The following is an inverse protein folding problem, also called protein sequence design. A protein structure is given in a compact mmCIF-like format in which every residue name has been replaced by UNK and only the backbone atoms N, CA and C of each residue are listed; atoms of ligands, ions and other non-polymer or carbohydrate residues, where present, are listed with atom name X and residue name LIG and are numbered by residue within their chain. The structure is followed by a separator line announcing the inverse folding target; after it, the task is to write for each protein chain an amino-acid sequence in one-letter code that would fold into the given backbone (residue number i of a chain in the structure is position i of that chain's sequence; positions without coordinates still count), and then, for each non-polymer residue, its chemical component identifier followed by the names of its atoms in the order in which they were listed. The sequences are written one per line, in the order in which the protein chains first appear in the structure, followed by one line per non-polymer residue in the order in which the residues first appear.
data_IF_056434475343
#
_entry.id   IF_056434475343
#
_cell.length_a   1.000
_cell.length_b   1.000
_cell.length_c   1.000
_cell.angle_alpha   90.00
_cell.angle_beta   90.00
_cell.angle_gamma   90.00
#
_symmetry.space_group_name_H-M   'P 1'
#
loop_
_entity.id
_entity.type
_entity.pdbx_description
1 polymer ?
#
# COMPACT_ATOMS: atom_id res chain seq x y z
N UNK A 1 -46.69 -56.56 56.69
CA UNK A 1 -46.85 -57.80 55.79
C UNK A 1 -46.84 -57.96 54.34
N UNK A 2 -45.67 -58.62 53.83
CA UNK A 2 -45.09 -59.34 52.67
C UNK A 2 -44.16 -58.30 52.06
N UNK A 3 -42.98 -58.92 51.97
CA UNK A 3 -42.06 -58.39 51.29
C UNK A 3 -41.73 -59.02 49.58
N UNK A 4 -41.31 -57.77 49.03
CA UNK A 4 -41.05 -58.78 47.48
C UNK A 4 -40.15 -58.10 46.87
N UNK A 5 -39.00 -58.65 46.94
CA UNK A 5 -37.72 -58.23 46.72
C UNK A 5 -37.56 -58.49 45.13
N UNK A 6 -37.03 -57.50 44.03
CA UNK A 6 -36.72 -57.60 42.89
C UNK A 6 -35.41 -57.10 42.49
N UNK A 7 -34.51 -58.17 41.68
CA UNK A 7 -33.33 -57.83 41.61
C UNK A 7 -33.67 -56.66 40.37
N UNK A 8 -32.66 -56.20 40.35
CA UNK A 8 -32.41 -55.27 39.45
C UNK A 8 -31.18 -55.23 39.01
N UNK A 9 -31.13 -55.88 37.71
CA UNK A 9 -29.25 -56.41 36.34
C UNK A 9 -28.87 -54.86 36.17
N UNK A 10 -27.73 -54.95 36.88
CA UNK A 10 -26.67 -53.62 36.25
C UNK A 10 -26.36 -54.10 35.14
N UNK A 11 -26.73 -53.67 33.53
CA UNK A 11 -26.38 -53.25 32.43
C UNK A 11 -24.95 -52.33 32.72
N UNK A 12 -23.76 -52.81 32.20
CA UNK A 12 -22.77 -51.70 32.11
C UNK A 12 -22.99 -51.79 30.58
N UNK A 13 -23.28 -50.19 30.17
CA UNK A 13 -23.13 -49.99 29.12
C UNK A 13 -21.60 -48.85 28.93
N UNK A 14 -20.44 -49.68 28.18
CA UNK A 14 -19.13 -48.55 28.16
C UNK A 14 -19.73 -47.40 27.07
N UNK A 15 -19.92 -46.40 27.80
CA UNK A 15 -19.90 -45.36 26.65
C UNK A 15 -18.34 -44.39 26.52
N UNK A 16 -17.95 -45.50 25.15
CA UNK A 16 -16.72 -44.31 24.85
C UNK A 16 -17.06 -43.45 24.44
N UNK A 17 -16.70 -42.29 24.91
CA UNK A 17 -16.75 -41.13 24.58
C UNK A 17 -15.54 -40.34 24.12
N UNK A 18 -15.16 -40.48 22.56
CA UNK A 18 -14.04 -39.87 21.68
C UNK A 18 -14.55 -38.50 22.04
N UNK A 19 -13.84 -37.41 22.91
CA UNK A 19 -13.50 -36.40 22.79
C UNK A 19 -13.24 -36.16 21.33
N UNK A 20 -13.11 -35.66 20.27
CA UNK A 20 -12.29 -35.50 18.84
C UNK A 20 -12.46 -34.02 19.97
N UNK A 21 -11.22 -33.39 20.34
CA UNK A 21 -11.16 -31.93 20.00
C UNK A 21 -10.59 -31.70 18.67
N UNK A 22 -10.95 -31.05 18.17
CA UNK A 22 -10.48 -30.24 17.12
C UNK A 22 -9.47 -29.70 16.96
N UNK A 23 -8.55 -30.76 16.86
CA UNK A 23 -7.01 -29.97 16.27
C UNK A 23 -6.79 -29.04 15.03
N UNK A 24 -7.31 -28.24 15.06
CA UNK A 24 -6.85 -26.39 14.58
C UNK A 24 -5.41 -26.40 14.79
N UNK A 25 -4.68 -27.60 14.48
CA UNK A 25 -3.33 -26.86 14.24
C UNK A 25 -3.73 -26.17 13.05
N UNK A 26 -3.54 -24.37 13.02
CA UNK A 26 -3.24 -23.50 12.38
C UNK A 26 -1.52 -23.37 12.24
N UNK A 27 -1.05 -24.64 10.56
CA UNK A 27 0.52 -24.52 10.71
C UNK A 27 0.69 -23.03 10.48
N UNK A 28 1.70 -22.41 11.27
CA UNK A 28 2.19 -21.23 11.28
C UNK A 28 3.15 -21.26 9.95
N UNK A 29 3.36 -20.14 8.98
CA UNK A 29 3.86 -20.46 7.99
C UNK A 29 5.40 -20.79 8.02
N UNK A 30 6.20 -21.80 7.27
CA UNK A 30 7.69 -22.14 7.81
C UNK A 30 8.48 -20.80 7.83
N UNK A 31 9.65 -21.28 8.34
CA UNK A 31 10.23 -19.65 9.44
C UNK A 31 10.80 -19.14 8.14
N UNK A 32 10.24 -17.76 7.97
CA UNK A 32 10.69 -17.06 6.78
C UNK A 32 12.18 -17.21 6.26
N UNK A 33 12.43 -17.27 5.55
CA UNK A 33 14.10 -17.36 4.94
C UNK A 33 15.13 -16.35 5.11
N UNK A 34 15.79 -16.42 5.11
CA UNK A 34 16.27 -15.78 5.25
C UNK A 34 17.02 -14.76 3.69
N UNK A 35 16.59 -13.18 3.64
CA UNK A 35 16.64 -12.78 2.10
C UNK A 35 17.83 -12.10 2.63
N UNK A 36 18.67 -12.23 1.04
CA UNK A 36 20.51 -10.90 1.09
C UNK A 36 19.33 -9.65 1.32
N UNK A 37 20.47 -8.57 1.79
CA UNK A 37 20.24 -7.57 2.63
C UNK A 37 19.64 -6.81 1.04
N UNK A 38 18.88 -6.20 0.52
CA UNK A 38 18.94 -5.62 -0.56
C UNK A 38 19.91 -3.76 -0.31
N UNK A 39 20.15 -3.26 -1.51
CA UNK A 39 21.14 -2.21 -1.48
C UNK A 39 20.26 -1.48 -2.46
N UNK A 40 21.36 0.19 -2.07
CA UNK A 40 20.62 1.65 -2.74
C UNK A 40 20.44 1.47 -4.34
N UNK A 41 21.70 0.25 -4.93
CA UNK A 41 21.99 -0.03 -6.14
C UNK A 41 20.83 -0.75 -6.76
N UNK A 42 19.79 -1.46 -6.28
CA UNK A 42 19.16 -2.39 -5.92
C UNK A 42 17.62 -1.74 -5.85
N UNK A 43 17.56 -0.52 -5.72
CA UNK A 43 16.51 -0.11 -5.62
C UNK A 43 15.49 0.29 -7.08
N UNK A 44 14.15 -0.21 -7.25
CA UNK A 44 13.45 0.19 -8.28
C UNK A 44 13.37 1.80 -8.63
N UNK A 45 13.78 2.13 -9.64
CA UNK A 45 13.82 3.57 -10.03
C UNK A 45 12.57 3.53 -11.77
N UNK A 46 11.81 4.15 -11.98
CA UNK A 46 11.29 4.34 -13.15
C UNK A 46 12.14 5.15 -14.43
N UNK A 47 12.28 4.67 -15.04
CA UNK A 47 12.92 4.76 -16.52
C UNK A 47 11.87 5.44 -17.68
N UNK A 48 11.99 6.57 -18.35
CA UNK A 48 11.34 6.83 -19.58
C UNK A 48 12.39 6.51 -20.69
N UNK A 49 11.82 5.48 -21.10
CA UNK A 49 13.30 4.61 -21.95
C UNK A 49 12.73 5.02 -23.73
N UNK A 50 11.59 5.47 -23.62
CA UNK A 50 11.09 5.84 -25.04
C UNK A 50 10.60 5.24 -26.12
N UNK A 51 10.75 3.76 -26.06
CA UNK A 51 10.66 2.85 -26.97
C UNK A 51 8.98 2.26 -27.05
N UNK A 52 8.31 3.03 -26.72
CA UNK A 52 6.62 2.98 -26.54
C UNK A 52 6.37 4.36 -25.93
N UNK A 53 5.87 4.90 -27.51
CA UNK A 53 5.43 6.59 -26.75
C UNK A 53 3.94 6.89 -27.36
N UNK A 54 3.30 7.43 -26.49
CA UNK A 54 1.80 7.64 -27.09
C UNK A 54 1.69 9.24 -26.57
N UNK A 55 0.28 9.30 -26.85
CA UNK A 55 -0.03 11.27 -26.64
C UNK A 55 -0.19 11.58 -27.96
N UNK A 56 0.38 13.08 -27.90
CA UNK A 56 -0.13 13.76 -28.84
C UNK A 56 1.19 15.23 -28.44
N UNK A 57 0.92 16.58 -29.10
CA UNK A 57 1.55 17.62 -29.03
C UNK A 57 1.21 18.45 -27.76
N UNK A 58 0.41 17.68 -26.68
CA UNK A 58 0.13 18.31 -25.92
C UNK A 58 0.43 17.55 -24.47
N UNK A 59 0.66 16.42 -24.53
CA UNK A 59 1.20 15.15 -23.19
C UNK A 59 1.85 14.12 -24.15
N UNK A 60 2.60 13.68 -23.98
CA UNK A 60 3.48 12.36 -23.94
C UNK A 60 3.77 11.86 -22.92
N UNK A 61 3.15 10.18 -22.97
CA UNK A 61 3.01 9.08 -22.28
C UNK A 61 4.28 8.20 -22.68
N UNK A 62 5.09 8.05 -21.93
CA UNK A 62 6.22 6.69 -22.06
C UNK A 62 5.20 5.43 -21.73
N UNK A 63 4.96 4.61 -22.31
CA UNK A 63 4.28 3.20 -22.11
C UNK A 63 5.50 1.89 -22.30
N UNK A 64 6.92 2.18 -22.07
CA UNK A 64 8.14 1.48 -22.18
C UNK A 64 7.82 0.33 -21.30
N UNK A 65 7.64 0.58 -19.94
CA UNK A 65 7.57 -0.42 -18.72
C UNK A 65 6.23 -0.92 -18.35
N UNK A 66 5.05 -0.72 -18.91
CA UNK A 66 3.97 -1.10 -18.83
C UNK A 66 4.23 -3.00 -17.77
N UNK A 67 4.83 -3.53 -17.79
CA UNK A 67 5.04 -5.26 -17.45
C UNK A 67 5.74 -4.96 -16.18
N UNK A 68 6.53 -4.00 -15.92
CA UNK A 68 6.81 -3.23 -14.77
C UNK A 68 6.01 -2.45 -14.02
N UNK A 69 4.63 -2.31 -14.42
CA UNK A 69 3.22 -1.56 -13.50
C UNK A 69 3.41 -0.28 -13.69
N UNK A 70 4.36 0.32 -14.45
CA UNK A 70 3.85 1.93 -14.93
C UNK A 70 4.00 2.65 -16.01
N UNK A 71 3.13 3.66 -16.19
CA UNK A 71 3.90 4.50 -17.11
C UNK A 71 4.03 6.16 -16.81
N UNK A 72 5.00 6.39 -17.60
CA UNK A 72 5.71 7.79 -17.09
C UNK A 72 4.93 8.96 -18.30
N UNK A 73 4.45 9.93 -17.56
CA UNK A 73 3.73 11.35 -18.29
C UNK A 73 4.44 12.26 -17.79
N UNK A 74 4.58 12.90 -19.07
CA UNK A 74 4.51 14.60 -18.98
C UNK A 74 4.00 15.65 -19.95
N UNK A 75 3.38 16.40 -19.39
CA UNK A 75 3.15 17.77 -20.19
C UNK A 75 4.22 18.17 -21.38
N UNK A 76 3.74 18.72 -22.14
CA UNK A 76 4.24 19.66 -23.03
C UNK A 76 3.87 21.19 -23.54
N UNK A 77 2.46 21.23 -22.87
CA UNK A 77 2.01 22.38 -22.39
C UNK A 77 2.10 22.90 -21.05
N UNK A 78 2.55 24.19 -20.97
CA UNK A 78 2.63 25.00 -20.00
C UNK A 78 1.74 26.58 -19.88
N UNK A 79 0.59 26.20 -19.89
CA UNK A 79 -0.40 27.25 -20.19
C UNK A 79 -0.52 27.83 -18.90
N UNK A 80 -0.46 27.18 -17.56
CA UNK A 80 -0.84 26.90 -16.11
C UNK A 80 -3.02 26.69 -16.05
N UNK A 81 -3.02 25.99 -16.73
CA UNK A 81 -3.97 25.46 -16.39
C UNK A 81 -3.67 23.95 -15.37
N UNK A 82 -4.81 23.64 -14.53
CA UNK A 82 -4.70 22.65 -13.97
C UNK A 82 -4.96 21.27 -14.75
N UNK A 83 -4.10 20.27 -14.83
CA UNK A 83 -4.26 19.49 -15.34
C UNK A 83 -4.44 18.31 -14.82
N UNK A 84 -5.57 17.08 -15.17
CA UNK A 84 -5.84 15.95 -14.52
C UNK A 84 -5.58 14.66 -15.29
N UNK A 85 -4.89 13.49 -15.06
CA UNK A 85 -5.08 12.21 -15.20
C UNK A 85 -6.22 11.08 -14.69
N UNK A 86 -6.82 10.35 -15.20
CA UNK A 86 -7.17 9.15 -14.90
C UNK A 86 -6.78 7.95 -15.60
N UNK A 87 -6.76 6.67 -14.62
CA UNK A 87 -5.80 5.48 -14.83
C UNK A 87 -7.56 4.65 -15.14
N UNK A 88 -7.80 3.77 -15.91
CA UNK A 88 -8.95 3.12 -16.03
C UNK A 88 -9.13 1.82 -16.43
N UNK A 89 -9.54 1.07 -15.15
CA UNK A 89 -9.45 -0.41 -15.82
C UNK A 89 -10.80 -1.00 -14.94
N UNK A 90 -11.69 -1.97 -15.92
CA UNK A 90 -12.54 -2.51 -15.58
C UNK A 90 -13.74 -1.73 -14.70
N UNK A 91 -13.62 -0.50 -15.12
CA UNK A 91 -14.61 0.26 -14.22
C UNK A 91 -14.41 1.11 -13.11
N UNK A 92 -12.81 1.33 -12.37
CA UNK A 92 -12.20 1.50 -11.85
C UNK A 92 -11.73 2.63 -12.15
N UNK A 93 -11.31 3.85 -11.37
CA UNK A 93 -10.68 5.20 -12.18
C UNK A 93 -9.88 6.10 -10.73
N UNK A 94 -8.61 5.48 -11.18
CA UNK A 94 -7.59 6.18 -10.26
C UNK A 94 -7.27 7.79 -10.91
N UNK A 95 -7.78 8.39 -10.45
CA UNK A 95 -7.24 9.86 -10.41
C UNK A 95 -5.90 10.48 -10.13
N UNK A 96 -5.29 11.71 -10.39
CA UNK A 96 -3.94 11.60 -10.60
C UNK A 96 -3.92 13.55 -11.00
N UNK A 97 -2.85 14.31 -10.55
CA UNK A 97 -3.10 15.56 -11.19
C UNK A 97 -1.31 15.73 -12.39
N UNK A 98 -1.57 16.29 -13.22
CA UNK A 98 -0.45 16.10 -14.20
C UNK A 98 0.44 17.61 -13.95
N UNK A 99 1.64 17.49 -13.60
CA UNK A 99 2.68 18.93 -13.30
C UNK A 99 3.25 19.60 -14.75
N UNK A 100 3.27 20.70 -14.32
CA UNK A 100 3.21 21.52 -15.81
C UNK A 100 5.31 21.77 -15.63
N UNK A 101 6.16 21.63 -15.35
CA UNK A 101 7.42 21.37 -14.82
C UNK A 101 8.09 21.15 -16.65
N UNK A 102 7.64 20.14 -17.38
CA UNK A 102 7.97 19.40 -18.39
C UNK A 102 9.05 18.13 -18.03
N UNK A 103 8.40 17.60 -17.04
CA UNK A 103 9.28 16.48 -16.16
C UNK A 103 8.11 15.19 -16.17
N UNK A 104 9.00 14.48 -16.46
CA UNK A 104 8.12 12.93 -16.02
C UNK A 104 7.29 12.47 -15.02
N UNK A 105 6.59 12.26 -14.71
CA UNK A 105 5.81 11.92 -13.55
C UNK A 105 5.54 10.41 -13.73
N UNK A 106 5.53 9.71 -12.56
CA UNK A 106 5.36 8.27 -12.87
C UNK A 106 4.21 7.63 -12.22
N UNK A 107 3.36 6.75 -12.97
CA UNK A 107 1.84 6.62 -12.62
C UNK A 107 2.16 5.33 -12.48
N UNK A 108 1.20 4.41 -11.62
CA UNK A 108 1.40 2.94 -11.48
C UNK A 108 0.19 2.17 -12.29
N UNK A 109 0.26 0.68 -12.77
CA UNK A 109 -0.74 0.50 -12.65
C UNK A 109 -1.28 -0.17 -12.17
N UNK A 110 -1.71 -0.75 -11.03
CA UNK A 110 -1.91 -1.37 -9.93
C UNK A 110 -3.13 -2.26 -9.68
N UNK A 111 -4.00 -1.94 -10.99
CA UNK A 111 -5.14 -2.91 -11.74
C UNK A 111 -5.18 -3.88 -12.01
N UNK A 112 -3.65 -4.65 -11.90
CA UNK A 112 -3.07 -5.86 -12.45
C UNK A 112 -3.18 -6.09 -14.20
N UNK A 113 -3.11 -7.21 -14.45
CA UNK A 113 -2.80 -7.27 -16.26
C UNK A 113 -4.52 -6.86 -17.04
N UNK A 114 -4.08 -6.22 -17.84
CA UNK A 114 -5.63 -6.43 -18.74
C UNK A 114 -5.72 -4.86 -19.85
N UNK A 115 -6.43 -4.10 -20.17
CA UNK A 115 -6.70 -3.42 -21.10
C UNK A 115 -6.90 -2.24 -19.95
N UNK A 116 -6.01 -1.30 -20.12
CA UNK A 116 -6.17 -0.06 -19.79
C UNK A 116 -6.51 1.00 -20.20
N UNK A 117 -7.29 2.29 -19.68
CA UNK A 117 -7.68 3.49 -20.40
C UNK A 117 -6.94 4.87 -19.59
N UNK A 118 -6.28 5.48 -20.26
CA UNK A 118 -5.58 6.87 -19.77
C UNK A 118 -6.53 7.98 -20.51
N UNK A 119 -7.47 9.22 -19.36
CA UNK A 119 -7.75 9.99 -20.15
C UNK A 119 -7.10 11.00 -19.25
N UNK A 120 -6.31 12.32 -20.18
CA UNK A 120 -6.32 13.27 -19.70
C UNK A 120 -7.06 14.38 -19.78
N UNK A 121 -7.00 15.57 -19.19
CA UNK A 121 -8.24 16.44 -18.70
C UNK A 121 -7.68 17.91 -18.40
N UNK A 122 -8.39 19.08 -18.97
CA UNK A 122 -8.03 20.50 -18.28
C UNK A 122 -9.28 20.64 -17.61
N UNK A 123 -8.73 21.64 -16.76
CA UNK A 123 -9.84 22.57 -15.90
C UNK A 123 -10.07 23.62 -16.70
N UNK A 124 -11.56 23.92 -17.25
CA UNK A 124 -12.14 24.69 -17.90
C UNK A 124 -12.48 26.21 -16.64
N UNK A 125 -13.18 25.88 -15.86
CA UNK A 125 -13.94 26.68 -14.45
C UNK A 125 -14.54 25.85 -13.64
N UNK A 126 -13.99 26.34 -11.83
CA UNK A 126 -14.27 26.23 -11.50
C UNK A 126 -13.20 24.53 -10.97
N UNK A 127 -14.63 23.38 -10.67
CA UNK A 127 -14.93 22.41 -10.61
C UNK A 127 -15.27 21.46 -12.50
N UNK A 128 -15.09 22.19 -13.33
CA UNK A 128 -15.74 21.57 -14.08
C UNK A 128 -14.47 21.39 -15.11
N UNK A 129 -13.81 20.02 -15.49
CA UNK A 129 -13.05 19.50 -16.76
C UNK A 129 -13.55 19.16 -18.17
N UNK A 130 -12.80 19.61 -19.61
CA UNK A 130 -12.83 19.03 -20.43
C UNK A 130 -11.92 17.48 -20.74
N UNK A 131 -12.19 16.65 -21.23
CA UNK A 131 -11.24 15.95 -22.27
C UNK A 131 -10.13 16.39 -23.17
N UNK A 132 -9.04 16.15 -22.67
CA UNK A 132 -8.22 16.41 -23.61
C UNK A 132 -7.30 15.47 -24.24
N UNK A 133 -7.11 14.29 -24.02
CA UNK A 133 -6.97 13.37 -24.66
C UNK A 133 -7.62 11.55 -23.98
N UNK A 134 -7.61 10.91 -24.70
CA UNK A 134 -7.80 9.33 -24.63
C UNK A 134 -6.90 8.76 -25.01
N UNK A 135 -6.09 7.91 -24.30
CA UNK A 135 -5.21 6.53 -24.72
C UNK A 135 -5.29 4.97 -24.41
N UNK A 136 -5.45 4.05 -24.90
CA UNK A 136 -5.78 2.88 -24.83
C UNK A 136 -4.74 2.19 -24.80
N UNK A 137 -4.10 0.89 -23.81
CA UNK A 137 -3.05 -0.11 -24.20
C UNK A 137 -3.51 -1.85 -23.32
N UNK A 138 -2.54 -2.18 -23.52
CA UNK A 138 -3.00 -4.03 -23.05
C UNK A 138 -1.72 -3.20 -21.64
N UNK A 139 -1.76 -3.88 -21.02
CA UNK A 139 -0.79 -4.31 -19.67
C UNK A 139 -0.96 -5.91 -19.67
N UNK A 140 0.52 -6.32 -19.69
CA UNK A 140 0.78 -7.08 -18.92
C UNK A 140 1.88 -7.51 -17.94
N UNK A 141 1.35 -7.49 -17.11
CA UNK A 141 2.57 -7.40 -16.14
C UNK A 141 3.19 -8.57 -15.71
N UNK A 142 5.04 -8.63 -15.51
CA UNK A 142 6.17 -9.72 -15.64
C UNK A 142 5.57 -9.97 -13.76
N UNK A 143 5.50 -9.19 -13.16
CA UNK A 143 5.29 -9.68 -11.83
C UNK A 143 3.86 -8.78 -11.32
N UNK A 144 3.03 -8.96 -10.45
CA UNK A 144 1.53 -8.76 -10.40
C UNK A 144 2.02 -7.47 -8.76
N UNK A 145 2.66 -8.01 -8.16
CA UNK A 145 3.50 -6.89 -7.22
C UNK A 145 4.64 -5.69 -7.44
N UNK A 146 5.44 -5.90 -8.88
CA UNK A 146 5.93 -4.65 -9.17
C UNK A 146 5.28 -3.78 -9.08
N UNK A 147 4.34 -2.99 -9.83
CA UNK A 147 3.95 -2.04 -9.20
C UNK A 147 3.83 -0.76 -7.74
N UNK A 148 3.93 -1.70 -6.85
CA UNK A 148 4.22 -1.54 -5.87
C UNK A 148 5.77 -1.79 -5.20
N UNK A 149 6.55 -1.76 -5.59
CA UNK A 149 8.00 -1.88 -5.69
C UNK A 149 8.49 -0.04 -6.37
N UNK A 150 7.93 0.56 -7.07
CA UNK A 150 8.44 1.82 -7.42
C UNK A 150 7.86 2.86 -6.93
N UNK A 151 8.70 3.89 -6.97
CA UNK A 151 8.31 5.65 -6.59
C UNK A 151 6.76 6.04 -7.73
N UNK A 152 5.92 6.36 -7.13
CA UNK A 152 4.80 7.15 -8.18
C UNK A 152 4.48 8.41 -7.56
N UNK A 153 3.54 9.27 -8.15
CA UNK A 153 3.57 10.47 -7.76
C UNK A 153 2.92 10.56 -6.24
N UNK A 154 2.48 9.30 -5.43
CA UNK A 154 1.80 9.49 -4.21
C UNK A 154 3.12 9.10 -3.28
N UNK A 155 3.79 7.84 -3.49
CA UNK A 155 5.05 7.65 -2.90
C UNK A 155 5.76 7.90 -3.27
N UNK A 156 6.69 9.09 -3.28
CA UNK A 156 7.76 9.91 -4.10
C UNK A 156 8.76 9.99 -3.04
N UNK A 157 10.02 9.18 -3.96
CA UNK A 157 11.52 9.15 -3.60
C UNK A 157 12.28 9.01 -4.74
N UNK A 158 13.50 9.89 -4.21
CA UNK A 158 14.44 9.08 -4.55
C UNK A 158 15.65 8.52 -4.24
N UNK A 159 16.44 7.98 -4.72
CA UNK A 159 17.86 7.56 -4.23
C UNK A 159 18.26 8.21 -3.03
N UNK A 160 18.46 9.83 -3.08
CA UNK A 160 19.28 10.20 -2.07
C UNK A 160 18.36 11.06 -1.08
N UNK A 161 16.85 10.59 -1.32
CA UNK A 161 16.02 10.84 -0.33
C UNK A 161 15.96 10.59 1.32
N UNK A 162 16.70 11.31 2.34
CA UNK A 162 16.91 11.15 3.42
C UNK A 162 16.05 9.99 4.34
N UNK A 163 14.66 9.56 3.74
CA UNK A 163 13.84 8.41 4.25
C UNK A 163 14.14 7.36 3.63
N UNK A 164 14.94 7.41 2.19
CA UNK A 164 15.73 6.06 1.66
C UNK A 164 16.55 5.74 2.63
N UNK A 165 17.34 6.57 2.69
CA UNK A 165 19.03 6.46 3.12
C UNK A 165 18.90 5.92 4.90
N UNK A 166 17.92 6.50 6.04
CA UNK A 166 17.29 6.07 6.83
C UNK A 166 16.63 4.96 6.95
N UNK A 167 15.90 4.60 5.77
CA UNK A 167 15.39 2.48 5.78
C UNK A 167 16.79 1.84 5.50
N UNK A 168 17.85 1.72 4.79
CA UNK A 168 18.77 1.00 5.03
C UNK A 168 20.26 1.25 6.54
N UNK A 169 19.85 2.74 6.91
CA UNK A 169 20.47 2.52 8.24
C UNK A 169 19.21 1.56 9.28
N UNK A 170 18.57 1.78 9.35
CA UNK A 170 17.55 1.18 10.26
C UNK A 170 17.83 -0.54 10.16
N UNK A 171 17.69 -1.04 8.74
CA UNK A 171 17.21 -1.93 8.41
C UNK A 171 18.84 -2.92 8.06
N UNK A 172 20.20 -2.50 8.78
CA UNK A 172 21.43 -3.11 8.46
C UNK A 172 21.63 -4.59 8.88
N UNK A 173 21.30 -4.46 10.32
CA UNK A 173 21.42 -5.79 10.65
C UNK A 173 20.08 -6.63 10.36
N UNK A 174 19.34 -6.94 9.84
CA UNK A 174 17.94 -7.27 9.52
C UNK A 174 18.01 -8.81 8.57
N UNK A 175 17.58 -9.46 9.33
CA UNK A 175 18.18 -11.20 7.78
C UNK A 175 17.32 -11.20 7.25
N UNK A 176 15.96 -11.20 7.49
CA UNK A 176 14.58 -11.34 7.02
C UNK A 176 13.49 -10.32 6.63
N UNK A 177 12.84 -10.43 5.58
CA UNK A 177 11.72 -9.42 5.13
C UNK A 177 11.13 -8.84 6.36
N UNK A 178 10.58 -9.93 7.23
CA UNK A 178 9.44 -9.69 8.05
C UNK A 178 10.16 -8.76 9.32
N UNK A 179 11.45 -9.02 9.56
CA UNK A 179 12.26 -8.11 10.83
C UNK A 179 12.71 -6.36 9.91
N UNK A 180 13.12 -6.54 8.75
CA UNK A 180 12.71 -5.24 8.20
C UNK A 180 11.30 -4.59 8.10
N UNK A 181 10.26 -5.05 7.95
CA UNK A 181 8.62 -4.91 8.28
C UNK A 181 8.90 -4.40 9.61
N UNK A 182 8.98 -5.46 10.89
CA UNK A 182 8.81 -5.17 11.84
C UNK A 182 9.95 -3.48 12.26
N UNK A 183 11.05 -3.43 11.89
CA UNK A 183 12.07 -2.22 12.14
C UNK A 183 11.34 -1.06 11.66
N UNK A 184 10.88 -1.01 10.38
CA UNK A 184 10.53 -0.49 9.94
C UNK A 184 9.67 0.28 10.62
N UNK A 185 8.57 -0.33 10.71
CA UNK A 185 6.79 -0.08 11.36
C UNK A 185 7.23 0.85 12.84
N UNK A 186 7.90 -0.62 13.71
CA UNK A 186 7.95 0.11 14.79
C UNK A 186 9.12 1.38 15.07
N UNK A 187 9.93 2.20 13.89
CA UNK A 187 10.73 3.21 13.94
C UNK A 187 9.35 4.31 13.28
N UNK A 188 8.77 4.17 12.53
CA UNK A 188 7.69 4.92 11.88
C UNK A 188 6.12 5.67 13.17
N UNK A 189 5.64 4.66 13.54
CA UNK A 189 4.92 4.14 14.62
C UNK A 189 5.56 5.27 16.14
N UNK A 190 6.93 5.19 16.28
CA UNK A 190 7.61 5.85 17.51
C UNK A 190 7.74 7.16 16.86
N UNK A 191 8.43 7.18 15.62
CA UNK A 191 9.05 8.69 15.00
C UNK A 191 8.13 9.72 14.94
N UNK A 192 6.94 9.56 14.31
CA UNK A 192 5.86 10.38 13.80
C UNK A 192 4.82 10.38 14.91
N UNK A 193 4.40 11.70 15.54
CA UNK A 193 3.20 12.23 16.29
C UNK A 193 2.04 12.88 14.86
N UNK A 194 1.08 12.13 15.39
CA UNK A 194 0.36 12.84 14.69
C UNK A 194 -0.21 14.32 14.58
N UNK A 195 -0.57 14.82 13.17
CA UNK A 195 -0.30 16.38 13.20
C UNK A 195 -1.93 17.01 12.97
N UNK A 196 -2.40 17.42 14.23
CA UNK A 196 -3.71 17.70 14.42
C UNK A 196 -4.42 19.11 13.38
N UNK A 197 -3.55 20.49 13.65
CA UNK A 197 -3.13 21.19 12.84
C UNK A 197 -3.37 20.75 11.04
N UNK A 198 -1.87 20.24 10.75
CA UNK A 198 -2.36 19.63 9.91
C UNK A 198 -3.52 18.81 8.91
N UNK A 199 -4.06 17.99 10.06
CA UNK A 199 -5.33 17.31 9.59
C UNK A 199 -6.51 18.25 9.37
N UNK A 200 -6.63 19.03 10.16
CA UNK A 200 -7.52 20.33 9.78
C UNK A 200 -6.98 21.05 8.75
N UNK A 201 -6.07 21.88 8.55
CA UNK A 201 -5.79 22.78 7.16
C UNK A 201 -6.27 21.93 6.10
N UNK A 202 -5.82 20.31 5.75
CA UNK A 202 -5.67 19.26 4.78
C UNK A 202 -7.33 19.10 4.52
N UNK A 203 -8.45 19.28 5.50
CA UNK A 203 -9.26 18.83 5.54
C UNK A 203 -10.53 19.10 4.12
N UNK A 204 -10.24 19.86 3.23
CA UNK A 204 -10.77 20.05 2.26
C UNK A 204 -9.76 20.42 1.16
N UNK A 205 -8.71 19.70 1.18
CA UNK A 205 -7.56 20.13 -0.08
C UNK A 205 -6.96 18.48 0.05
N UNK A 206 -6.80 17.90 -1.53
CA UNK A 206 -5.76 17.33 -1.58
C UNK A 206 -4.12 17.43 -1.43
N UNK A 207 -3.75 17.07 -0.44
CA UNK A 207 -2.40 17.27 -0.76
C UNK A 207 -1.06 16.02 -0.65
N UNK A 208 -0.25 16.24 -1.27
CA UNK A 208 0.37 14.94 -1.18
C UNK A 208 1.61 15.12 -0.33
N UNK A 209 1.79 13.70 0.18
CA UNK A 209 2.47 13.71 1.18
C UNK A 209 4.35 14.03 0.48
N UNK A 210 5.14 14.91 1.11
CA UNK A 210 6.59 14.70 0.93
C UNK A 210 7.72 13.78 2.62
N UNK A 211 7.81 12.44 2.05
CA UNK A 211 7.59 11.51 2.69
C UNK A 211 9.37 12.16 3.82
N UNK A 212 10.33 13.22 3.19
CA UNK A 212 11.70 13.55 3.61
C UNK A 212 11.21 14.73 5.08
N UNK A 213 10.00 15.40 4.94
CA UNK A 213 9.14 16.33 5.42
C UNK A 213 8.83 15.44 6.60
N UNK A 214 8.17 14.81 6.38
CA UNK A 214 7.87 13.49 7.28
C UNK A 214 8.31 13.32 8.32
N UNK A 215 9.37 12.80 7.62
CA UNK A 215 10.89 12.09 8.50
C UNK A 215 11.32 13.14 9.53
N UNK A 216 11.69 14.38 8.78
CA UNK A 216 12.27 15.55 9.36
C UNK A 216 11.61 16.06 10.41
N UNK A 217 10.43 16.02 10.39
CA UNK A 217 9.59 16.79 11.38
C UNK A 217 9.51 16.30 12.00
N UNK A 218 9.07 14.79 11.97
CA UNK A 218 8.32 14.00 13.32
C UNK A 218 7.39 13.96 13.33
N UNK A 219 6.19 14.26 12.43
CA UNK A 219 4.83 15.07 12.24
C UNK A 219 4.29 14.88 10.98
N UNK A 220 2.83 14.07 10.75
CA UNK A 220 2.71 13.50 10.18
C UNK A 220 0.95 13.32 10.12
N UNK A 221 -0.12 13.46 9.16
CA UNK A 221 -1.54 12.61 8.96
C UNK A 221 -1.47 11.42 8.59
N UNK A 222 -2.09 10.52 8.22
CA UNK A 222 -2.52 9.16 8.01
C UNK A 222 -1.53 8.90 6.69
N UNK A 223 -2.17 9.79 6.03
CA UNK A 223 -1.36 9.64 4.19
C UNK A 223 0.34 9.84 4.18
N UNK A 224 0.66 10.57 5.18
CA UNK A 224 2.03 10.88 5.60
C UNK A 224 2.83 9.96 6.05
N UNK A 225 1.95 9.26 7.48
CA UNK A 225 2.66 8.10 7.76
C UNK A 225 2.90 6.73 6.60
N UNK A 226 1.38 6.39 5.89
CA UNK A 226 1.51 5.28 4.92
C UNK A 226 2.40 5.64 3.64
N UNK A 227 2.61 7.18 3.38
CA UNK A 227 3.70 7.17 2.70
C UNK A 227 5.12 6.88 2.63
N UNK A 228 5.74 7.16 4.03
CA UNK A 228 7.30 7.37 4.50
C UNK A 228 6.88 5.95 4.96
N UNK A 229 6.40 5.22 5.45
CA UNK A 229 6.27 3.01 5.32
C UNK A 229 6.27 2.63 4.25
N UNK A 230 5.37 3.20 3.29
CA UNK A 230 5.93 2.50 1.94
C UNK A 230 6.92 2.90 1.32
N UNK A 231 7.35 3.90 1.23
CA UNK A 231 8.68 4.47 0.88
C UNK A 231 9.59 3.53 1.44
N UNK A 232 10.01 3.63 2.51
CA UNK A 232 10.77 2.33 3.50
C UNK A 232 10.93 1.40 3.30
N UNK A 233 9.66 0.74 3.11
CA UNK A 233 9.58 -0.92 2.76
C UNK A 233 9.48 -0.98 0.86
N UNK A 234 9.62 -0.01 0.33
CA UNK A 234 9.60 -0.66 -1.00
C UNK A 234 11.22 -0.56 -1.71
N UNK A 235 12.68 0.60 -0.64
CA UNK A 235 13.45 0.48 -0.85
C UNK A 235 14.20 -0.96 -0.56
N UNK A 236 13.42 -1.20 0.52
CA UNK A 236 13.94 -3.00 0.87
C UNK A 236 13.58 -4.19 -0.03
N UNK A 237 12.89 -3.81 -1.06
CA UNK A 237 12.48 -4.96 -2.15
C UNK A 237 11.06 -5.80 -1.25
N UNK A 238 10.11 -4.51 -0.58
CA UNK A 238 9.23 -5.19 -0.02
C UNK A 238 7.86 -4.78 -0.56
N UNK A 239 7.26 -5.14 -1.18
CA UNK A 239 5.89 -4.63 -2.23
C UNK A 239 5.26 -4.28 -1.18
N UNK A 240 4.89 -2.81 -1.53
CA UNK A 240 3.88 -2.03 -0.35
C UNK A 240 2.97 -1.44 -1.05
N UNK A 241 1.30 -1.55 -0.82
CA UNK A 241 0.16 -0.98 -1.33
C UNK A 241 0.17 0.26 -0.29
N UNK A 242 0.21 1.61 -0.38
CA UNK A 242 -0.46 2.70 0.10
C UNK A 242 -1.93 2.58 -0.29
N UNK A 243 -2.62 2.32 0.86
CA UNK A 243 -4.12 2.43 0.32
C UNK A 243 -4.85 3.65 0.76
N UNK A 244 -5.82 4.00 0.41
CA UNK A 244 -6.63 5.05 0.60
C UNK A 244 -7.70 4.59 0.69
N UNK A 245 -8.57 5.29 1.23
CA UNK A 245 -10.25 4.65 1.65
C UNK A 245 -10.82 5.22 2.50
N UNK A 246 -11.91 4.58 3.70
CA UNK A 246 -13.20 4.78 4.34
C UNK A 246 -13.03 3.72 5.84
N UNK A 247 -13.46 4.43 6.75
CA UNK A 247 -13.26 3.90 7.89
C UNK A 247 -14.21 5.01 8.02
N UNK A 248 -14.71 4.53 9.69
CA UNK A 248 -16.12 4.81 10.52
C UNK A 248 -15.81 6.71 10.87
N UNK A 249 -14.77 6.64 11.30
CA UNK A 249 -14.09 8.01 11.46
C UNK A 249 -14.16 9.23 10.16
N UNK A 250 -14.23 9.00 8.44
CA UNK A 250 -13.82 9.07 7.69
C UNK A 250 -12.71 8.38 6.58
N UNK A 251 -12.50 9.41 5.62
CA UNK A 251 -11.03 9.43 4.73
C UNK A 251 -9.93 9.31 5.38
N UNK A 252 -9.42 7.84 4.98
CA UNK A 252 -8.29 7.50 5.83
C UNK A 252 -7.27 6.51 5.15
N UNK A 253 -6.03 6.92 5.58
CA UNK A 253 -4.69 6.44 4.56
C UNK A 253 -3.94 4.80 5.55
N UNK A 254 -3.68 3.67 4.91
CA UNK A 254 -2.86 2.39 5.58
C UNK A 254 -2.10 2.02 4.41
N UNK A 255 -1.84 0.85 5.18
CA UNK A 255 -0.66 0.20 3.97
C UNK A 255 -0.93 -1.57 3.99
N UNK A 256 -0.84 -2.18 3.22
CA UNK A 256 -0.78 -3.48 3.20
C UNK A 256 1.17 -3.85 2.28
N UNK A 257 1.60 -4.82 3.02
CA UNK A 257 2.93 -5.46 2.40
C UNK A 257 2.70 -7.01 2.23
N UNK A 258 3.59 -7.41 1.23
CA UNK A 258 3.84 -8.56 0.10
C UNK A 258 4.50 -9.02 0.91
N UNK A 259 4.70 -10.02 1.74
CA UNK A 259 5.72 -10.71 2.01
C UNK A 259 5.85 -12.33 1.57
N UNK A 260 7.14 -12.43 1.10
CA UNK A 260 7.25 -14.23 0.33
C UNK A 260 6.77 -14.95 1.11
N UNK A 261 6.02 -16.02 0.94
CA UNK A 261 5.43 -17.12 1.62
C UNK A 261 4.10 -16.59 2.10
N UNK A 262 3.83 -15.32 2.32
CA UNK A 262 2.46 -15.00 3.47
C UNK A 262 1.75 -14.13 2.42
N UNK A 263 2.00 -13.90 1.02
CA UNK A 263 1.26 -13.05 0.56
C UNK A 263 1.38 -11.76 0.93
N UNK A 264 -0.07 -10.86 0.56
CA UNK A 264 -0.50 -9.37 1.35
C UNK A 264 -0.76 -9.77 2.46
N UNK A 265 -0.30 -9.11 3.78
CA UNK A 265 -0.30 -9.01 4.87
C UNK A 265 -0.39 -7.55 5.28
N UNK A 266 -1.16 -7.38 6.59
CA UNK A 266 -1.42 -6.26 7.00
C UNK A 266 -0.19 -6.68 8.41
N UNK A 267 0.72 -5.56 8.59
CA UNK A 267 1.74 -6.69 9.13
C UNK A 267 1.76 -6.14 10.83
N UNK A 268 0.46 -5.93 11.12
CA UNK A 268 0.12 -5.89 12.83
C UNK A 268 -0.59 -6.71 13.50
N UNK A 269 -1.21 -7.71 12.10
CA UNK A 269 -1.75 -8.88 12.18
C UNK A 269 -0.85 -10.53 12.50
N UNK A 270 0.48 -9.72 12.48
CA UNK A 270 1.36 -10.88 12.04
C UNK A 270 2.20 -10.76 13.70
N UNK A 271 1.62 -9.71 14.53
CA UNK A 271 2.74 -9.59 15.57
C UNK A 271 1.96 -9.54 17.12
N UNK A 272 0.94 -9.71 17.36
CA UNK A 272 -0.24 -9.64 18.01
C UNK A 272 -0.98 -11.24 18.47
N UNK A 273 -0.56 -11.74 18.62
CA UNK A 273 -0.15 -13.40 18.89
C UNK A 273 -2.01 -13.52 19.04
N UNK A 274 -2.56 -12.72 19.39
CA UNK A 274 -4.36 -12.94 19.84
C UNK A 274 -5.86 -12.09 19.54
N UNK A 275 -5.12 -11.24 18.62
CA UNK A 275 -6.33 -10.32 17.95
C UNK A 275 -6.34 -9.65 16.73
N UNK A 276 -6.72 -10.01 15.89
CA UNK A 276 -6.51 -9.47 14.23
C UNK A 276 -7.02 -7.76 14.22
N UNK A 277 -5.51 -6.94 13.87
CA UNK A 277 -6.11 -5.99 13.75
C UNK A 277 -5.40 -5.21 12.56
N UNK A 278 -5.76 -4.91 11.33
CA UNK A 278 -5.25 -4.15 10.35
C UNK A 278 -4.59 -2.93 10.63
N UNK A 279 -2.91 -2.91 10.01
CA UNK A 279 -1.75 -1.86 10.40
C UNK A 279 -2.12 -0.36 10.15
N UNK A 280 -2.21 0.23 11.38
CA UNK A 280 -2.45 1.39 10.78
C UNK A 280 -1.80 2.04 11.34
N UNK A 281 -0.49 2.39 11.38
CA UNK A 281 0.32 3.50 11.83
C UNK A 281 -0.03 4.87 12.35
N UNK A 282 -1.26 5.56 11.94
CA UNK A 282 -1.60 6.27 12.79
C UNK A 282 -2.24 6.09 14.18
N UNK A 283 -2.96 5.00 13.95
CA UNK A 283 -3.77 4.43 15.35
C UNK A 283 -3.15 4.04 15.97
N UNK A 284 -1.92 3.26 15.22
CA UNK A 284 -0.84 2.82 16.32
C UNK A 284 -0.46 4.13 17.01
N UNK A 285 0.46 4.96 16.58
CA UNK A 285 0.78 5.48 17.53
C UNK A 285 -0.04 6.57 18.16
N UNK A 286 -1.20 6.50 18.39
CA UNK A 286 -2.06 7.54 18.89
C UNK A 286 -2.73 6.55 20.13
N UNK A 287 -2.37 5.33 19.61
CA UNK A 287 -3.05 4.36 20.89
C UNK A 287 -4.13 4.19 20.92
N UNK A 288 -4.83 4.49 19.72
CA UNK A 288 -6.43 3.83 19.47
C UNK A 288 -6.39 2.87 18.55
N UNK A 289 -7.18 1.70 19.29
CA UNK A 289 -7.25 0.40 18.63
C UNK A 289 -8.88 0.52 17.91
N UNK A 290 -8.35 0.58 16.59
CA UNK A 290 -9.78 0.44 15.87
C UNK A 290 -10.21 -0.94 15.61
N UNK A 291 -11.40 -0.95 15.62
CA UNK A 291 -12.20 -2.18 15.81
C UNK A 291 -13.10 -2.24 14.23
N UNK A 292 -12.98 -1.11 13.69
CA UNK A 292 -14.77 -1.11 12.70
C UNK A 292 -13.80 -1.54 11.16
N UNK A 293 -14.83 -1.48 10.12
CA UNK A 293 -14.72 -1.40 8.82
C UNK A 293 -13.71 -0.83 8.40
N UNK A 294 -12.91 -1.15 7.38
CA UNK A 294 -12.09 -0.21 6.57
C UNK A 294 -12.52 -1.05 5.13
N UNK A 295 -12.92 0.20 4.39
CA UNK A 295 -13.45 0.28 2.78
C UNK A 295 -11.99 0.85 1.62
N UNK A 296 -11.57 0.04 1.14
CA UNK A 296 -10.62 0.74 0.41
C UNK A 296 -11.18 1.40 -0.86
N UNK A 297 -10.75 1.93 -0.97
CA UNK A 297 -11.08 3.18 -2.41
C UNK A 297 -9.76 3.01 -3.75
N UNK A 298 -8.77 3.57 -3.08
CA UNK A 298 -7.34 3.25 -3.97
C UNK A 298 -6.63 2.48 -3.33
N UNK A 299 -5.56 2.12 -4.26
CA UNK A 299 -4.28 1.12 -4.28
C UNK A 299 -3.33 2.15 -4.84
N UNK A 300 -2.18 2.49 -4.59
CA UNK A 300 -0.85 3.08 -5.05
C UNK A 300 0.41 2.44 -4.58
#
# INVERSE_FOLDING_TARGET
MKIRRWLVLALLLSACSSSGKPSSTQEYPTPIEETPAPTLAGIHLPEASGNVILGDDLIQIDASHTDQGYIMVKTLRFDHRHLKLKIIKDGEEYPYDIDQDGNYITYPLTLGSGQYEIRGYENIEGSRYAVLFKQTFDVRLSEETLPFLYPNQIVNYSPQSASVLKSFDLTQDCRTELERVLTIYNFVVKHVSYDWDKAEEVKDQYVLPVVDDTLSQGKGICFDYAALMSTMLRVQQIPTRLITGYVDEGYHAWVEVYVRGAGWINPEIYFEKETWTRMDPTYASTQMKYTGQYQDKYRY
#
